data_IF_647336078006
#
_entry.id   IF_647336078006
#
_cell.length_a   1.000
_cell.length_b   1.000
_cell.length_c   1.000
_cell.angle_alpha   90.00
_cell.angle_beta   90.00
_cell.angle_gamma   90.00
#
_symmetry.space_group_name_H-M   'P 1'
#
loop_
_entity.id
_entity.type
_entity.pdbx_description
1 polymer ?
#
# COMPACT_ATOMS: atom_id res chain seq x y z
N UNK A 1 -17.43 3.41 3.80
CA UNK A 1 -17.76 2.03 4.58
C UNK A 1 -17.76 0.61 4.22
N UNK A 2 -17.36 -0.41 4.30
CA UNK A 2 -17.57 -1.52 3.63
C UNK A 2 -17.85 -2.56 4.53
N UNK A 3 -19.30 -2.85 4.86
CA UNK A 3 -19.61 -3.38 5.69
C UNK A 3 -19.94 -4.49 5.06
N UNK A 4 -20.34 -5.34 6.27
CA UNK A 4 -21.21 -7.02 5.69
C UNK A 4 -20.46 -8.22 6.19
N UNK A 5 -20.74 -9.61 6.60
CA UNK A 5 -20.46 -10.61 6.94
C UNK A 5 -19.00 -11.29 6.44
N UNK A 6 -18.48 -11.98 7.33
CA UNK A 6 -17.05 -12.68 7.45
C UNK A 6 -17.06 -13.15 6.00
N UNK A 7 -16.20 -13.37 5.02
CA UNK A 7 -15.85 -14.29 4.05
C UNK A 7 -16.88 -13.85 2.79
N UNK A 8 -16.97 -12.61 3.03
CA UNK A 8 -18.28 -12.15 2.19
C UNK A 8 -17.27 -11.19 0.68
N UNK A 9 -15.57 -10.89 1.10
CA UNK A 9 -14.54 -10.72 -0.18
C UNK A 9 -14.72 -8.88 -0.25
N UNK A 10 -14.97 -8.48 1.92
CA UNK A 10 -14.65 -7.17 1.86
C UNK A 10 -13.25 -6.87 1.93
N UNK A 11 -11.97 -8.22 2.50
CA UNK A 11 -11.06 -7.78 2.13
C UNK A 11 -9.95 -7.71 0.65
N UNK A 12 -11.14 -8.40 -0.19
CA UNK A 12 -10.60 -8.31 -1.81
C UNK A 12 -10.75 -7.01 -2.07
N UNK A 13 -11.73 -6.31 -1.68
CA UNK A 13 -12.23 -4.81 -2.34
C UNK A 13 -11.22 -3.91 -1.70
N UNK A 14 -10.54 -3.96 -0.42
CA UNK A 14 -9.20 -3.44 0.20
C UNK A 14 -8.18 -3.29 -0.88
N UNK A 15 -8.07 -4.80 -1.14
CA UNK A 15 -7.10 -5.14 -1.74
C UNK A 15 -6.66 -4.35 -3.22
N UNK A 16 -7.73 -4.83 -3.83
CA UNK A 16 -8.21 -4.64 -5.47
C UNK A 16 -7.98 -3.11 -5.17
N UNK A 17 -8.71 -2.11 -4.32
CA UNK A 17 -8.37 -0.50 -3.80
C UNK A 17 -7.02 -0.37 -3.55
N UNK A 18 -6.02 -0.94 -2.95
CA UNK A 18 -4.29 -0.53 -2.24
C UNK A 18 -4.02 -1.02 -3.65
N UNK A 19 -4.16 -2.08 -4.19
CA UNK A 19 -3.12 -2.60 -5.64
C UNK A 19 -3.65 -1.65 -7.01
N UNK A 20 -4.45 -1.18 -7.31
CA UNK A 20 -4.61 -0.10 -8.30
C UNK A 20 -4.25 0.93 -8.26
N UNK A 21 -3.86 1.86 -6.52
CA UNK A 21 -3.43 3.07 -6.55
C UNK A 21 -1.76 3.37 -6.02
N UNK A 22 -1.49 1.31 -5.27
CA UNK A 22 0.18 1.33 -5.32
C UNK A 22 0.66 0.61 -6.20
N UNK A 23 0.65 0.98 -7.89
CA UNK A 23 0.51 -0.19 -8.81
C UNK A 23 2.06 -0.26 -8.97
N UNK A 24 2.99 1.63 -8.66
CA UNK A 24 3.96 2.05 -8.54
C UNK A 24 5.09 1.14 -7.95
N UNK A 25 4.40 0.57 -6.62
CA UNK A 25 5.43 0.06 -5.37
C UNK A 25 5.95 -1.47 -6.23
N UNK A 26 7.05 -2.04 -6.20
CA UNK A 26 7.29 -3.00 -6.89
C UNK A 26 6.96 -4.23 -5.58
N UNK A 27 6.49 -3.76 -3.90
CA UNK A 27 5.95 -4.72 -3.60
C UNK A 27 4.24 -4.81 -3.02
N UNK A 28 3.43 -3.99 -4.47
CA UNK A 28 2.24 -3.58 -4.21
C UNK A 28 1.62 -4.78 -3.58
N UNK A 29 1.44 -6.34 -4.62
CA UNK A 29 1.02 -7.57 -3.98
C UNK A 29 1.52 -7.96 -2.58
N UNK A 30 2.59 -7.64 -2.10
CA UNK A 30 3.44 -8.27 -1.03
C UNK A 30 2.37 -7.64 -0.10
N UNK A 31 2.96 -6.39 -0.24
CA UNK A 31 2.08 -5.65 0.73
C UNK A 31 0.61 -5.78 1.91
N UNK A 32 -0.61 -6.33 1.37
CA UNK A 32 -1.81 -6.65 1.77
C UNK A 32 -1.73 -8.10 2.28
N UNK A 33 -0.57 -8.99 1.85
CA UNK A 33 0.05 -10.38 2.65
C UNK A 33 0.63 -10.15 4.00
N UNK A 34 1.64 -9.33 4.19
CA UNK A 34 2.63 -8.51 5.09
C UNK A 34 1.30 -8.34 6.17
N UNK A 35 0.83 -7.08 5.58
CA UNK A 35 -0.09 -6.28 6.13
C UNK A 35 -1.01 -7.23 7.23
N UNK A 36 -1.63 -8.44 6.73
CA UNK A 36 -2.41 -9.40 7.42
C UNK A 36 -1.98 -10.37 8.70
N UNK A 37 -0.13 -10.25 8.86
CA UNK A 37 0.64 -10.78 9.24
C UNK A 37 1.05 -11.82 8.92
N UNK A 38 0.75 -12.22 7.23
CA UNK A 38 1.29 -13.13 6.86
C UNK A 38 2.41 -12.51 6.68
N UNK A 39 3.93 -13.89 6.63
CA UNK A 39 5.73 -13.81 5.91
C UNK A 39 5.62 -14.05 4.60
N UNK A 40 5.06 -13.92 3.21
CA UNK A 40 5.53 -13.68 1.95
C UNK A 40 6.72 -14.68 1.49
N UNK A 41 6.34 -15.78 1.38
CA UNK A 41 7.47 -16.65 1.04
C UNK A 41 7.47 -16.27 -0.54
N UNK A 42 9.08 -15.23 -0.66
CA UNK A 42 9.78 -14.84 -1.71
C UNK A 42 10.53 -16.24 -3.02
N UNK A 43 10.45 -17.38 -2.11
CA UNK A 43 11.44 -18.59 -2.68
C UNK A 43 10.37 -18.96 -3.85
N UNK A 44 9.09 -18.89 -3.65
CA UNK A 44 7.84 -19.56 -4.89
C UNK A 44 6.96 -18.76 -5.13
N UNK A 45 7.30 -18.85 -6.36
CA UNK A 45 6.49 -18.01 -7.36
C UNK A 45 4.31 -18.20 -6.84
N UNK A 46 4.82 -19.30 -6.60
CA UNK A 46 2.86 -19.84 -6.07
C UNK A 46 2.17 -18.62 -5.14
N UNK A 47 3.56 -16.81 -4.68
CA UNK A 47 2.74 -16.29 -3.53
C UNK A 47 1.77 -15.72 -4.38
N UNK A 48 2.08 -15.18 -5.83
CA UNK A 48 1.16 -14.71 -6.66
C UNK A 48 -0.41 -15.47 -7.14
N UNK A 49 -0.20 -16.24 -6.73
CA UNK A 49 -1.11 -17.57 -7.14
C UNK A 49 -2.42 -17.72 -6.06
N UNK A 50 -2.41 -16.92 -4.78
CA UNK A 50 -3.32 -16.99 -3.63
C UNK A 50 -4.06 -15.43 -3.81
N UNK A 51 -3.97 -14.43 -5.38
CA UNK A 51 -4.61 -13.74 -5.69
C UNK A 51 -5.83 -13.92 -6.42
N UNK A 52 -5.59 -15.26 -7.28
CA UNK A 52 -6.10 -15.84 -8.46
C UNK A 52 -7.37 -16.61 -8.26
N UNK A 53 -8.37 -16.41 -8.52
CA UNK A 53 -9.38 -17.59 -8.43
C UNK A 53 -9.07 -18.88 -8.45
N UNK A 54 -9.23 -20.23 -7.80
CA UNK A 54 -8.69 -21.35 -7.97
C UNK A 54 -7.09 -21.62 -7.88
N UNK A 55 -6.36 -20.38 -7.89
CA UNK A 55 -5.40 -20.76 -7.97
C UNK A 55 -4.63 -21.29 -9.75
N UNK A 56 -5.78 -20.97 -10.46
CA UNK A 56 -5.38 -21.32 -11.74
C UNK A 56 -4.73 -19.94 -12.60
N UNK A 57 -3.41 -19.65 -12.59
CA UNK A 57 -2.40 -18.84 -13.37
C UNK A 57 -3.21 -18.37 -14.68
N UNK A 58 -4.02 -19.14 -15.35
CA UNK A 58 -4.60 -18.91 -16.46
C UNK A 58 -5.28 -17.42 -16.41
N UNK A 59 -6.11 -17.67 -14.99
CA UNK A 59 -7.14 -16.58 -14.85
C UNK A 59 -6.62 -14.79 -14.98
N UNK A 60 -7.57 -13.94 -15.19
CA UNK A 60 -7.20 -12.47 -14.75
C UNK A 60 -8.00 -12.18 -13.91
N UNK A 61 -7.07 -11.03 -13.58
CA UNK A 61 -7.81 -10.08 -12.00
C UNK A 61 -7.96 -8.95 -13.31
N UNK A 62 -9.28 -8.41 -13.24
CA UNK A 62 -9.44 -7.05 -13.89
C UNK A 62 -10.44 -6.20 -12.53
N UNK A 63 -9.81 -5.21 -12.33
CA UNK A 63 -10.50 -4.20 -10.81
C UNK A 63 -10.80 -2.62 -12.37
N UNK A 64 -11.93 -2.78 -11.80
CA UNK A 64 -12.85 -1.27 -12.67
C UNK A 64 -12.97 -0.22 -11.84
N UNK A 65 -12.46 0.58 -11.71
CA UNK A 65 -12.83 1.85 -10.72
C UNK A 65 -13.15 3.04 -11.38
N UNK A 66 -14.27 3.15 -10.89
CA UNK A 66 -15.04 4.95 -11.39
C UNK A 66 -14.93 5.91 -10.27
N UNK A 67 -14.20 7.06 -10.28
CA UNK A 67 -14.13 8.00 -9.35
C UNK A 67 -14.98 9.22 -9.21
N UNK A 68 -15.33 9.83 -8.25
CA UNK A 68 -15.93 11.34 -8.42
C UNK A 68 -15.65 12.00 -9.51
N UNK A 69 -14.61 12.41 -10.11
CA UNK A 69 -14.59 13.31 -11.06
C UNK A 69 -13.93 12.57 -12.73
N UNK A 70 -15.09 11.37 -12.61
CA UNK A 70 -15.92 10.64 -13.74
C UNK A 70 -14.53 9.78 -14.05
N UNK A 71 -13.34 9.87 -13.51
CA UNK A 71 -12.44 9.25 -14.11
C UNK A 71 -12.47 8.05 -14.09
N UNK A 72 -12.26 6.96 -14.98
CA UNK A 72 -12.70 5.55 -15.12
C UNK A 72 -11.23 4.63 -15.48
N UNK A 73 -10.56 3.91 -14.67
CA UNK A 73 -9.55 3.10 -14.58
C UNK A 73 -10.30 1.72 -14.46
N UNK A 74 -9.08 0.94 -15.12
CA UNK A 74 -9.24 -0.51 -15.31
C UNK A 74 -7.50 -1.32 -14.88
N UNK A 75 -7.61 -1.60 -13.80
CA UNK A 75 -6.39 -2.54 -13.52
C UNK A 75 -6.36 -3.66 -13.58
N UNK A 76 -5.47 -4.83 -14.67
CA UNK A 76 -5.41 -5.77 -15.00
C UNK A 76 -4.11 -6.44 -14.43
N UNK A 77 -4.30 -7.55 -13.60
CA UNK A 77 -3.37 -8.64 -13.01
C UNK A 77 -3.26 -10.23 -13.70
N UNK A 78 -2.00 -10.20 -14.88
CA UNK A 78 -1.76 -11.73 -15.06
C UNK A 78 -0.42 -12.31 -14.74
N UNK A 79 -0.60 -13.35 -14.74
CA UNK A 79 1.15 -13.93 -14.69
C UNK A 79 0.87 -14.92 -16.17
N UNK A 80 2.23 -14.61 -16.48
CA UNK A 80 2.71 -14.91 -17.83
C UNK A 80 3.69 -15.55 -17.84
N UNK A 81 3.85 -16.39 -18.85
CA UNK A 81 5.38 -17.37 -18.78
C UNK A 81 6.05 -16.39 -19.90
N UNK A 82 7.35 -15.93 -19.93
CA UNK A 82 8.04 -15.62 -20.71
C UNK A 82 8.83 -16.91 -21.01
N UNK A 83 9.00 -17.36 -22.47
CA UNK A 83 9.71 -18.21 -23.22
C UNK A 83 11.40 -17.17 -23.89
N UNK A 84 12.17 -17.37 -23.55
CA UNK A 84 13.23 -16.51 -23.60
C UNK A 84 13.71 -16.40 -25.24
N UNK A 85 12.89 -15.65 -25.63
CA UNK A 85 13.43 -15.10 -26.91
C UNK A 85 13.07 -13.59 -27.82
N UNK A 86 13.14 -12.56 -26.49
CA UNK A 86 12.82 -11.27 -26.32
C UNK A 86 13.99 -10.44 -26.30
N UNK A 87 14.74 -10.24 -26.85
CA UNK A 87 15.93 -9.36 -26.87
C UNK A 87 15.95 -7.64 -27.20
N UNK A 88 14.83 -7.40 -26.73
CA UNK A 88 13.97 -5.90 -26.71
C UNK A 88 13.25 -5.45 -25.05
N UNK A 89 13.75 -5.77 -23.65
CA UNK A 89 13.15 -4.57 -22.92
C UNK A 89 14.12 -3.94 -22.74
N UNK A 90 13.66 -2.78 -23.42
CA UNK A 90 14.61 -1.12 -23.11
C UNK A 90 14.53 -1.00 -21.66
N UNK A 91 15.76 -0.43 -20.90
CA UNK A 91 15.98 -0.26 -19.96
C UNK A 91 15.26 1.22 -20.04
N UNK A 92 14.46 1.39 -19.31
CA UNK A 92 14.16 3.23 -19.38
C UNK A 92 14.46 3.58 -17.62
N UNK A 93 15.56 3.76 -17.82
CA UNK A 93 16.00 4.52 -16.49
C UNK A 93 15.25 5.42 -15.90
N UNK A 94 14.43 5.18 -14.66
CA UNK A 94 13.71 6.08 -13.96
C UNK A 94 14.88 6.71 -12.44
N UNK A 95 15.86 7.19 -12.07
CA UNK A 95 16.40 7.72 -11.32
C UNK A 95 15.28 8.03 -10.18
N UNK A 96 15.45 6.98 -9.61
CA UNK A 96 15.88 6.83 -7.78
C UNK A 96 15.62 4.95 -7.85
N UNK A 97 17.06 5.11 -6.85
CA UNK A 97 17.30 4.12 -6.34
C UNK A 97 18.32 3.01 -7.35
N UNK A 98 19.65 3.81 -6.95
CA UNK A 98 20.52 3.35 -7.76
C UNK A 98 21.14 2.07 -6.44
N UNK A 99 20.71 0.54 -6.88
CA UNK A 99 21.86 -0.07 -6.65
C UNK A 99 21.33 -1.18 -7.08
N UNK A 100 22.66 -2.25 -7.70
CA UNK A 100 22.27 -3.50 -8.39
C UNK A 100 22.09 -3.51 -10.40
N UNK A 101 22.85 -2.94 -10.90
CA UNK A 101 22.93 -3.25 -12.28
C UNK A 101 22.95 -4.51 -12.71
N UNK A 102 21.73 -5.14 -13.09
CA UNK A 102 21.69 -6.72 -13.79
C UNK A 102 22.35 -6.57 -14.92
N UNK A 103 23.48 -7.41 -15.12
CA UNK A 103 24.19 -7.53 -16.67
C UNK A 103 22.68 -7.92 -17.99
N UNK A 104 22.81 -7.11 -18.91
CA UNK A 104 21.86 -7.56 -20.01
C UNK A 104 21.90 -9.08 -20.36
N UNK A 105 22.29 -9.98 -19.43
CA UNK A 105 22.61 -11.50 -20.30
C UNK A 105 21.96 -12.34 -19.79
N UNK A 106 21.27 -12.62 -18.82
CA UNK A 106 20.67 -13.85 -17.86
C UNK A 106 19.09 -13.41 -19.12
N UNK A 107 19.07 -14.74 -19.93
CA UNK A 107 17.97 -15.52 -20.06
C UNK A 107 16.55 -15.86 -19.07
N UNK A 108 16.16 -15.05 -18.59
CA UNK A 108 15.14 -15.59 -17.62
C UNK A 108 13.89 -16.26 -18.44
N UNK A 109 14.29 -17.80 -17.73
CA UNK A 109 12.58 -18.85 -17.71
C UNK A 109 11.82 -18.84 -16.87
N UNK A 110 10.59 -18.37 -17.16
CA UNK A 110 9.65 -18.50 -15.84
C UNK A 110 8.47 -17.72 -15.99
N UNK A 111 7.74 -17.61 -14.47
CA UNK A 111 6.41 -16.72 -14.80
C UNK A 111 7.00 -15.68 -14.39
N UNK A 112 6.41 -14.33 -15.03
CA UNK A 112 6.39 -13.21 -14.40
C UNK A 112 4.86 -12.45 -14.22
N UNK A 113 4.56 -11.93 -13.40
CA UNK A 113 3.68 -10.97 -13.15
C UNK A 113 3.47 -10.23 -13.18
N UNK A 114 2.40 -9.90 -14.66
CA UNK A 114 1.90 -8.40 -15.13
C UNK A 114 0.97 -7.41 -14.64
N UNK A 115 0.67 -6.39 -14.31
CA UNK A 115 0.06 -5.41 -13.60
C UNK A 115 -0.24 -4.25 -14.63
N UNK A 116 -1.21 -4.29 -15.43
CA UNK A 116 -1.20 -3.01 -16.18
C UNK A 116 -2.81 -2.43 -16.14
N UNK A 117 -2.15 -1.01 -16.44
CA UNK A 117 -3.02 0.67 -16.08
C UNK A 117 -3.91 0.70 -16.94
N UNK A 118 -5.18 0.84 -17.37
CA UNK A 118 -5.80 1.34 -18.39
C UNK A 118 -6.26 2.88 -18.24
N UNK A 119 -6.10 3.90 -19.06
CA UNK A 119 -7.66 4.65 -18.90
C UNK A 119 -8.79 4.29 -19.19
N UNK A 120 -10.10 4.52 -19.11
CA UNK A 120 -11.37 4.22 -19.04
C UNK A 120 -12.21 5.62 -19.43
N UNK A 121 -11.41 6.75 -19.53
CA UNK A 121 -12.39 7.76 -19.59
C UNK A 121 -13.29 7.75 -21.24
N UNK A 122 -12.23 7.18 -22.05
CA UNK A 122 -12.97 7.21 -23.28
C UNK A 122 -13.50 5.91 -23.60
N UNK A 123 -14.84 5.82 -23.81
CA UNK A 123 -15.61 4.36 -24.01
C UNK A 123 -15.52 3.52 -25.03
N UNK A 124 -14.83 3.80 -26.16
CA UNK A 124 -13.87 3.05 -27.39
C UNK A 124 -13.00 2.45 -27.25
N UNK A 125 -11.82 3.65 -26.68
CA UNK A 125 -10.43 2.83 -26.57
C UNK A 125 -9.70 2.81 -24.93
N UNK A 126 -9.04 1.63 -24.80
CA UNK A 126 -7.90 0.87 -23.72
C UNK A 126 -7.32 1.63 -24.12
N UNK A 127 -7.09 2.94 -23.53
CA UNK A 127 -5.45 3.57 -23.16
C UNK A 127 -4.76 3.00 -22.31
N UNK A 128 -3.66 1.99 -22.55
CA UNK A 128 -2.67 1.94 -21.35
C UNK A 128 -1.45 3.06 -20.82
N UNK A 129 -1.78 3.20 -19.64
CA UNK A 129 -0.97 4.40 -19.02
C UNK A 129 0.22 3.51 -18.10
N UNK A 130 0.24 2.76 -17.73
CA UNK A 130 1.22 1.85 -16.56
C UNK A 130 1.49 0.28 -17.20
N UNK A 131 2.39 0.06 -17.08
CA UNK A 131 2.69 -1.73 -17.18
C UNK A 131 3.97 -1.75 -15.80
N UNK A 132 3.36 -2.78 -15.07
CA UNK A 132 4.65 -3.28 -14.26
C UNK A 132 4.88 -4.84 -14.42
N UNK A 133 6.10 -5.04 -14.45
CA UNK A 133 6.71 -6.60 -14.36
C UNK A 133 7.19 -6.99 -13.08
N UNK A 134 6.86 -8.05 -12.52
CA UNK A 134 7.42 -8.57 -11.29
C UNK A 134 7.88 -9.82 -11.64
N UNK A 135 8.82 -9.94 -11.28
CA UNK A 135 10.11 -11.49 -10.72
C UNK A 135 10.10 -11.87 -9.71
N UNK A 136 10.06 -13.03 -9.96
CA UNK A 136 11.02 -13.66 -8.34
C UNK A 136 12.14 -14.27 -8.79
N UNK A 137 13.40 -13.85 -8.28
CA UNK A 137 14.24 -15.09 -9.04
C UNK A 137 14.85 -15.39 -7.50
N UNK A 138 15.02 -16.21 -7.01
CA UNK A 138 16.07 -16.67 -5.69
C UNK A 138 14.91 -15.81 -4.83
N UNK A 139 15.58 -15.39 -3.66
CA UNK A 139 15.22 -14.65 -2.59
C UNK A 139 15.00 -13.03 -3.13
N UNK A 140 14.68 -12.95 -4.32
CA UNK A 140 14.56 -11.05 -4.49
C UNK A 140 13.56 -11.08 -5.70
N UNK A 141 13.15 -9.81 -5.09
CA UNK A 141 11.73 -9.25 -5.85
C UNK A 141 12.44 -8.66 -6.92
N UNK A 142 12.11 -8.67 -8.28
CA UNK A 142 12.40 -7.82 -9.57
C UNK A 142 11.12 -6.89 -9.97
N UNK A 143 11.14 -5.74 -9.93
CA UNK A 143 9.94 -5.11 -10.62
C UNK A 143 10.64 -4.29 -11.81
N UNK A 144 10.22 -4.13 -12.78
CA UNK A 144 10.23 -3.45 -14.27
C UNK A 144 8.83 -1.90 -14.10
N UNK A 145 9.00 -0.81 -14.29
CA UNK A 145 8.21 0.02 -14.31
C UNK A 145 7.96 0.69 -15.76
N UNK A 146 6.67 0.56 -16.61
CA UNK A 146 7.33 1.14 -17.63
C UNK A 146 5.45 2.20 -17.73
N UNK A 147 5.73 3.45 -18.15
CA UNK A 147 4.94 4.45 -18.31
C UNK A 147 5.12 4.73 -19.66
N UNK A 148 3.74 4.80 -20.19
CA UNK A 148 2.50 5.29 -21.43
C UNK A 148 1.95 6.45 -21.46
N UNK A 149 3.14 7.19 -21.87
CA UNK A 149 2.14 8.84 -21.50
C UNK A 149 2.58 9.68 -20.33
N UNK A 150 2.23 10.66 -19.82
CA UNK A 150 1.92 12.02 -18.74
C UNK A 150 0.66 11.77 -18.10
N UNK A 151 0.66 11.60 -16.53
CA UNK A 151 -0.47 11.87 -15.83
C UNK A 151 -1.35 10.74 -15.54
N UNK A 152 -0.22 9.68 -15.03
CA UNK A 152 -0.95 9.37 -13.42
C UNK A 152 -0.34 9.53 -12.26
N UNK A 153 -1.54 10.61 -12.03
CA UNK A 153 -1.39 11.36 -10.58
C UNK A 153 -1.13 9.84 -9.46
N UNK A 154 -0.23 9.70 -8.75
CA UNK A 154 -0.53 8.48 -7.59
C UNK A 154 -1.00 9.53 -7.13
N UNK A 155 -2.39 8.30 -6.84
CA UNK A 155 -3.49 8.32 -5.20
C UNK A 155 -2.26 8.28 -4.42
N UNK A 156 -2.59 8.96 -3.38
CA UNK A 156 -1.62 8.94 -1.91
C UNK A 156 -2.85 7.90 -1.42
N UNK A 157 -2.38 6.30 -1.09
CA UNK A 157 -3.10 5.24 -0.64
C UNK A 157 -2.42 5.18 0.69
N UNK A 158 -2.81 5.36 2.01
CA UNK A 158 -2.86 4.39 3.62
C UNK A 158 -3.53 3.23 3.99
N UNK A 159 -2.84 2.40 3.84
CA UNK A 159 -3.35 0.90 4.30
C UNK A 159 -3.12 1.12 6.09
N UNK A 160 -4.19 0.90 6.86
CA UNK A 160 -4.31 0.73 8.32
C UNK A 160 -4.58 -0.24 8.52
N UNK A 161 -3.90 -1.23 9.24
CA UNK A 161 -3.91 -2.57 9.46
C UNK A 161 -4.45 -2.97 11.11
N UNK A 162 -5.35 -3.65 11.47
CA UNK A 162 -5.81 -4.21 12.90
C UNK A 162 -4.43 -4.41 13.76
N UNK A 163 -3.20 -5.05 13.28
CA UNK A 163 -1.93 -5.22 13.69
C UNK A 163 -0.77 -3.83 13.55
N UNK A 164 -1.50 -2.78 12.81
CA UNK A 164 -0.13 -1.85 12.83
C UNK A 164 -0.14 -1.64 14.14
N UNK A 165 1.13 -1.20 14.42
CA UNK A 165 1.65 -0.59 15.90
C UNK A 165 1.56 0.40 15.90
N UNK A 166 0.95 0.99 16.97
CA UNK A 166 0.21 2.27 17.02
C UNK A 166 1.47 3.75 16.94
N UNK A 167 2.76 3.05 17.71
CA UNK A 167 3.93 3.65 17.50
C UNK A 167 4.54 3.81 16.32
N UNK A 168 3.96 3.77 15.01
CA UNK A 168 4.65 3.75 13.70
C UNK A 168 5.00 5.07 13.50
N UNK A 169 6.85 4.75 13.20
CA UNK A 169 7.66 6.18 12.97
C UNK A 169 7.09 6.84 12.06
N UNK A 170 6.19 6.69 11.19
CA UNK A 170 5.69 7.92 10.56
C UNK A 170 4.54 8.67 11.08
N UNK A 171 3.66 7.98 11.30
CA UNK A 171 2.85 8.59 12.48
C UNK A 171 3.17 9.85 13.36
N UNK A 172 4.48 8.74 14.15
CA UNK A 172 5.20 9.86 14.94
C UNK A 172 5.59 11.26 14.53
N UNK A 173 6.23 11.46 12.90
CA UNK A 173 6.90 12.06 12.56
C UNK A 173 5.68 12.85 12.13
N UNK A 174 4.24 12.32 11.53
CA UNK A 174 3.53 13.52 10.82
C UNK A 174 3.10 14.21 11.89
N UNK A 175 2.79 13.68 13.07
CA UNK A 175 2.59 14.19 14.20
C UNK A 175 2.87 15.05 14.46
N UNK A 176 4.30 15.27 15.15
CA UNK A 176 5.10 15.72 15.56
C UNK A 176 5.47 16.66 14.97
N UNK A 177 5.33 16.98 13.27
CA UNK A 177 5.41 18.11 12.73
C UNK A 177 3.85 19.20 12.53
N UNK A 178 2.73 18.38 12.97
CA UNK A 178 1.59 18.82 13.31
C UNK A 178 1.34 19.63 14.87
N UNK A 179 2.41 19.23 15.72
CA UNK A 179 2.73 20.10 16.75
C UNK A 179 3.70 20.63 16.81
N UNK A 180 4.32 20.36 16.08
CA UNK A 180 6.07 22.09 16.12
C UNK A 180 4.72 23.00 15.25
N UNK A 181 3.29 23.08 14.34
CA UNK A 181 2.91 24.27 13.79
C UNK A 181 1.79 24.60 14.49
N UNK A 182 1.52 23.70 15.67
CA UNK A 182 0.54 23.99 16.49
C UNK A 182 -0.79 23.71 15.81
N UNK A 183 -1.06 22.79 15.21
CA UNK A 183 -2.31 22.32 14.20
C UNK A 183 -2.50 20.88 14.44
N UNK A 184 -2.96 20.93 16.02
CA UNK A 184 -3.43 19.83 16.82
C UNK A 184 -4.85 20.30 17.18
N UNK A 185 -5.31 21.11 16.65
CA UNK A 185 -6.70 21.30 17.31
C UNK A 185 -7.87 20.50 16.94
N UNK A 186 -8.00 20.52 15.99
CA UNK A 186 -8.66 19.56 15.27
C UNK A 186 -8.48 17.93 15.16
N UNK A 187 -7.56 17.42 15.52
CA UNK A 187 -6.92 16.15 15.52
C UNK A 187 -7.51 15.77 17.33
N UNK A 188 -7.31 16.81 18.65
CA UNK A 188 -7.90 16.92 19.94
C UNK A 188 -9.12 16.75 19.70
N UNK A 189 -9.84 17.88 18.72
CA UNK A 189 -11.38 17.50 18.98
C UNK A 189 -11.79 16.72 18.78
N UNK A 190 -11.11 16.07 17.75
CA UNK A 190 -11.64 14.43 16.86
C UNK A 190 -12.07 13.74 18.12
N UNK A 191 -10.82 13.08 18.47
CA UNK A 191 -10.05 12.22 19.56
C UNK A 191 -10.86 12.34 20.71
N UNK A 192 -11.28 13.54 21.35
CA UNK A 192 -12.65 14.06 22.54
C UNK A 192 -13.85 13.12 22.31
N UNK A 193 -14.10 12.65 20.91
CA UNK A 193 -15.80 12.25 20.35
C UNK A 193 -15.33 10.88 21.15
N UNK A 194 -14.07 10.46 21.49
CA UNK A 194 -14.11 8.40 21.95
C UNK A 194 -13.55 8.67 23.50
N UNK A 195 -13.14 9.82 23.62
CA UNK A 195 -12.39 9.84 25.22
C UNK A 195 -12.49 11.33 25.42
N UNK A 196 -13.55 11.92 26.25
CA UNK A 196 -13.69 13.58 26.67
C UNK A 196 -12.76 13.94 27.54
N UNK A 197 -11.83 13.06 27.93
CA UNK A 197 -10.69 13.57 28.91
C UNK A 197 -9.14 14.07 28.61
N UNK A 198 -9.25 13.59 27.07
CA UNK A 198 -8.48 14.17 26.55
C UNK A 198 -8.21 15.92 26.07
N UNK A 199 -7.46 16.15 26.59
CA UNK A 199 -6.89 17.57 26.42
C UNK A 199 -5.88 18.00 25.75
N UNK A 200 -4.66 17.46 25.60
CA UNK A 200 -3.65 17.80 24.86
C UNK A 200 -2.79 16.19 24.37
N UNK A 201 -2.06 16.53 23.17
CA UNK A 201 -1.31 15.51 22.60
C UNK A 201 -0.09 15.88 22.46
N UNK A 202 0.64 14.93 22.87
CA UNK A 202 2.47 15.32 23.43
C UNK A 202 3.52 14.25 22.46
N UNK A 203 4.66 14.56 22.10
CA UNK A 203 5.06 13.53 21.76
C UNK A 203 6.52 13.32 22.69
N UNK A 204 6.59 12.22 23.50
CA UNK A 204 7.63 11.79 25.03
C UNK A 204 8.94 10.78 24.35
N UNK A 205 9.01 10.22 25.01
CA UNK A 205 10.55 9.00 25.10
C UNK A 205 9.60 8.23 26.14
N UNK A 206 9.24 7.11 25.80
CA UNK A 206 9.06 6.14 27.07
C UNK A 206 9.87 4.89 27.19
N UNK A 207 10.46 4.39 27.82
CA UNK A 207 11.42 3.32 27.97
C UNK A 207 12.76 3.18 26.69
N UNK A 208 13.23 4.62 26.70
CA UNK A 208 14.03 4.95 25.28
C UNK A 208 13.58 4.87 24.05
N UNK A 209 12.04 4.74 23.66
CA UNK A 209 11.15 4.66 22.77
C UNK A 209 10.54 5.94 22.53
N UNK A 210 10.62 6.67 21.57
CA UNK A 210 9.54 7.76 20.77
C UNK A 210 7.72 7.31 21.19
N UNK A 211 7.63 7.78 22.28
CA UNK A 211 6.27 7.57 22.36
C UNK A 211 4.72 8.67 22.28
N UNK A 212 3.66 8.59 21.47
CA UNK A 212 2.74 9.45 21.41
C UNK A 212 1.82 9.52 23.17
N UNK A 213 2.21 10.81 23.74
CA UNK A 213 1.49 11.03 25.19
C UNK A 213 0.29 11.67 25.17
N UNK A 214 -0.66 11.54 26.18
CA UNK A 214 -1.84 11.98 26.08
C UNK A 214 -2.26 12.86 27.19
N UNK A 215 -1.96 13.94 27.72
CA UNK A 215 -2.62 14.59 28.46
C UNK A 215 -4.39 14.44 28.92
N UNK A 216 -4.76 14.20 30.04
CA UNK A 216 -5.90 13.57 30.79
C UNK A 216 -6.53 14.38 31.87
N UNK A 217 -5.24 15.40 31.66
CA UNK A 217 -5.67 16.02 33.30
C UNK A 217 -5.53 15.51 34.53
N UNK A 218 -4.77 14.34 34.55
CA UNK A 218 -4.01 13.66 35.64
C UNK A 218 -2.46 14.30 35.52
N UNK A 219 -2.40 13.92 36.76
CA UNK A 219 -0.61 14.38 37.03
C UNK A 219 0.46 13.66 36.37
N UNK A 220 0.31 13.06 35.34
CA UNK A 220 0.85 12.16 34.34
C UNK A 220 0.35 11.87 32.94
N UNK A 221 0.75 12.36 32.13
CA UNK A 221 0.76 12.35 30.80
C UNK A 221 1.15 10.66 30.71
N UNK A 222 -0.63 9.88 29.96
CA UNK A 222 -0.29 8.73 29.49
C UNK A 222 -0.10 8.40 28.27
N UNK A 223 0.61 7.38 28.22
CA UNK A 223 1.31 6.81 26.67
C UNK A 223 0.36 6.13 26.06
N UNK A 224 -0.02 6.53 24.45
CA UNK A 224 -1.17 5.78 23.69
C UNK A 224 -1.91 4.44 24.04
N UNK A 225 0.25 3.53 23.85
CA UNK A 225 0.20 2.21 24.20
C UNK A 225 -0.87 1.72 25.78
N UNK A 226 -1.48 2.88 26.38
CA UNK A 226 -2.11 2.75 27.29
C UNK A 226 -3.72 3.15 27.29
N UNK A 227 -3.88 3.30 26.09
CA UNK A 227 -5.14 4.55 25.70
C UNK A 227 -6.17 3.38 24.99
N UNK A 228 -5.81 2.69 24.69
CA UNK A 228 -6.61 1.10 23.72
C UNK A 228 -6.39 1.44 22.33
N UNK A 229 -6.66 0.30 21.85
CA UNK A 229 -6.65 -0.09 20.31
C UNK A 229 -7.23 1.27 19.42
N UNK A 230 -8.50 1.10 19.81
CA UNK A 230 -9.48 2.33 19.24
C UNK A 230 -8.90 3.99 18.88
N UNK A 231 -8.43 3.96 20.30
CA UNK A 231 -7.68 5.26 20.28
C UNK A 231 -6.65 5.94 19.41
N UNK A 232 -5.61 4.69 19.32
CA UNK A 232 -4.67 4.46 18.78
C UNK A 232 -4.99 4.72 17.08
N UNK A 233 -5.95 4.09 16.25
CA UNK A 233 -6.06 3.70 15.20
C UNK A 233 -7.35 5.35 15.07
N UNK A 234 -8.18 5.62 15.61
CA UNK A 234 -8.46 6.86 15.16
C UNK A 234 -7.10 8.12 14.86
N UNK A 235 -6.53 8.01 16.01
CA UNK A 235 -5.35 9.08 15.63
C UNK A 235 -4.46 8.85 14.46
N UNK A 236 -4.47 7.32 14.26
CA UNK A 236 -3.38 7.43 12.90
C UNK A 236 -4.48 7.74 11.49
N UNK A 237 -5.92 7.56 11.95
CA UNK A 237 -6.62 7.73 10.42
C UNK A 237 -6.66 9.42 10.65
N UNK A 238 -6.52 10.12 11.85
CA UNK A 238 -6.70 11.71 11.61
C UNK A 238 -5.46 12.59 11.35
N UNK A 239 -4.12 11.51 11.74
CA UNK A 239 -2.74 12.07 11.04
C UNK A 239 -2.70 11.75 9.61
N UNK A 240 -2.40 10.56 9.06
CA UNK A 240 -2.47 10.49 7.55
C UNK A 240 -3.09 11.02 6.93
#
# INVERSE_FOLDING_TARGET
>A
VIAGKNGKGKTSILDSIFITNDIASPDCLIKPIAFRGGSPDLTNNELWLSYFRDFDRKNEISIKMELENSMKQETRVSIENIKSDTSNIGTVSSNVIERNQISPRSSYRGDVLKIRKYDRSQPESLSMKMEVTQQISGNQLTSNLVKHGSGIDATATTFITTSSTINNTNTISVLGNLIKNKDTKSIIESMKEINDKILNIELGVLNQVPEILFDTGGDKLVGLSSMGEGVGKLLTILVV
#
